data_IF_538683869606
#
_entry.id   IF_538683869606
#
_cell.length_a   1.000
_cell.length_b   1.000
_cell.length_c   1.000
_cell.angle_alpha   90.00
_cell.angle_beta   90.00
_cell.angle_gamma   90.00
#
_symmetry.space_group_name_H-M   'P 1'
#
loop_
_entity.id
_entity.type
_entity.pdbx_description
1 polymer ?
#
# COMPACT_ATOMS: atom_id res chain seq x y z
N UNK A 1 7.34 23.39 -6.41
CA UNK A 1 6.04 22.85 -5.99
C UNK A 1 5.88 21.58 -5.39
N UNK A 2 5.50 21.09 -3.52
CA UNK A 2 5.18 19.90 -2.72
C UNK A 2 4.16 19.53 -3.66
N UNK A 3 4.47 18.24 -3.83
CA UNK A 3 3.37 17.27 -4.12
C UNK A 3 2.88 16.30 -3.12
N UNK A 4 1.68 16.30 -2.27
CA UNK A 4 1.88 15.54 -1.12
C UNK A 4 0.24 14.92 -0.95
N UNK A 5 0.89 13.81 -0.72
CA UNK A 5 -0.20 13.00 -0.57
C UNK A 5 -1.34 12.38 0.76
N UNK A 6 -2.00 11.95 0.39
CA UNK A 6 -2.55 11.20 2.07
C UNK A 6 -3.05 10.15 1.51
N UNK A 7 -2.53 9.04 3.35
CA UNK A 7 -2.83 7.39 3.25
C UNK A 7 -4.69 7.45 3.90
N UNK A 8 -4.92 6.48 2.48
CA UNK A 8 -6.58 6.22 3.23
C UNK A 8 -6.82 5.72 4.31
N UNK A 9 -5.79 4.81 3.94
CA UNK A 9 -6.64 4.41 5.88
C UNK A 9 -5.81 4.60 7.03
N UNK A 10 -5.16 6.05 7.13
CA UNK A 10 -5.19 6.77 8.04
C UNK A 10 -6.60 7.25 8.62
N UNK A 11 -7.42 7.89 7.41
CA UNK A 11 -8.49 8.75 7.52
C UNK A 11 -9.88 8.33 6.98
N UNK A 12 -10.15 7.34 6.59
CA UNK A 12 -10.84 6.52 6.54
C UNK A 12 -11.48 5.47 7.31
N UNK A 13 -12.66 6.20 8.25
CA UNK A 13 -12.90 5.66 9.56
C UNK A 13 -14.18 5.92 9.57
N UNK A 14 -14.83 5.05 10.14
CA UNK A 14 -16.18 5.47 10.60
C UNK A 14 -17.32 5.73 9.53
N UNK A 15 -17.65 6.41 9.52
CA UNK A 15 -18.89 7.36 8.61
C UNK A 15 -18.20 7.77 7.59
N UNK A 16 -16.97 8.34 7.69
CA UNK A 16 -15.87 8.80 6.50
C UNK A 16 -15.63 7.91 5.56
N UNK A 17 -16.19 7.61 4.80
CA UNK A 17 -16.56 7.21 3.52
C UNK A 17 -14.68 7.19 2.75
N UNK A 18 -14.16 6.31 1.72
CA UNK A 18 -13.25 6.54 0.91
C UNK A 18 -13.80 7.73 -0.09
N UNK A 19 -15.51 7.94 -0.62
CA UNK A 19 -15.24 8.48 -1.81
C UNK A 19 -15.41 10.19 -1.19
N UNK A 20 -15.96 10.16 0.11
CA UNK A 20 -16.04 11.23 1.30
C UNK A 20 -14.40 11.63 0.95
N UNK A 21 -13.50 10.71 1.69
CA UNK A 21 -12.11 11.18 1.52
C UNK A 21 -11.23 11.54 0.47
N UNK A 22 -11.88 10.84 -0.82
CA UNK A 22 -11.31 11.52 -2.11
C UNK A 22 -11.56 12.67 -2.40
N UNK A 23 -13.29 12.99 -2.74
CA UNK A 23 -13.18 14.14 -2.56
C UNK A 23 -12.80 15.17 -1.74
N UNK A 24 -12.75 15.00 -0.81
CA UNK A 24 -11.88 16.12 0.09
C UNK A 24 -10.42 16.23 0.47
N UNK A 25 -10.35 15.40 -0.09
CA UNK A 25 -8.34 16.07 -0.76
C UNK A 25 -8.17 16.34 -2.12
N UNK A 26 -9.03 15.99 -2.70
CA UNK A 26 -8.87 16.64 -4.01
C UNK A 26 -9.28 18.45 -4.23
N UNK A 27 -10.49 18.25 -3.67
CA UNK A 27 -10.74 19.96 -3.14
C UNK A 27 -9.76 20.48 -2.61
N UNK A 28 -9.13 20.16 -1.39
CA UNK A 28 -7.68 20.65 -0.72
C UNK A 28 -6.72 21.22 -1.67
N UNK A 29 -6.80 20.05 -2.63
CA UNK A 29 -5.19 20.29 -3.74
C UNK A 29 -4.32 19.51 -3.16
N UNK A 30 -4.74 18.22 -2.57
CA UNK A 30 -3.58 16.88 -2.66
C UNK A 30 -2.98 16.93 -4.26
N UNK A 31 -1.93 16.13 -4.38
CA UNK A 31 -1.32 15.75 -5.70
C UNK A 31 -1.90 14.13 -5.82
N UNK A 32 -1.85 13.13 -5.00
CA UNK A 32 -2.69 11.47 -4.66
C UNK A 32 -2.69 11.44 -3.80
N UNK A 33 -3.10 10.17 -3.32
CA UNK A 33 -3.45 8.99 -2.21
C UNK A 33 -2.55 7.77 -2.57
N UNK A 34 -3.04 7.43 -1.40
CA UNK A 34 -1.97 5.96 -0.78
C UNK A 34 -3.06 5.15 -0.44
N UNK A 35 -2.52 3.64 -0.05
CA UNK A 35 -3.42 2.82 0.41
C UNK A 35 -5.14 2.79 0.69
N UNK A 36 -5.56 3.37 -0.55
CA UNK A 36 -6.91 2.94 -0.74
C UNK A 36 -7.44 1.21 -1.49
N UNK A 37 -8.56 1.10 -1.33
CA UNK A 37 -8.54 -0.26 -2.53
C UNK A 37 -9.06 -0.25 -3.68
N UNK A 38 -8.68 -1.22 -4.63
CA UNK A 38 -8.49 -1.15 -6.10
C UNK A 38 -9.80 -1.06 -6.63
N UNK A 39 -11.01 -0.79 -5.68
CA UNK A 39 -12.42 0.09 -6.37
C UNK A 39 -12.68 0.93 -6.54
N UNK A 40 -11.81 1.65 -5.53
CA UNK A 40 -12.05 3.52 -5.87
C UNK A 40 -10.42 4.18 -6.68
N UNK A 41 -9.95 3.05 -7.44
CA UNK A 41 -8.92 3.54 -8.33
C UNK A 41 -9.15 5.00 -9.51
N UNK A 42 -10.15 4.09 -9.87
CA UNK A 42 -10.99 4.66 -11.21
C UNK A 42 -11.53 6.23 -10.64
N UNK A 43 -12.10 6.21 -9.29
CA UNK A 43 -12.97 7.40 -9.14
C UNK A 43 -11.90 8.38 -8.46
N UNK A 44 -10.06 8.07 -7.57
CA UNK A 44 -9.07 8.76 -7.39
C UNK A 44 -8.65 9.50 -9.12
N UNK A 45 -8.39 8.54 -9.94
CA UNK A 45 -8.12 9.41 -11.21
C UNK A 45 -8.66 10.08 -11.94
N UNK A 46 -10.32 9.67 -11.80
CA UNK A 46 -11.04 10.92 -12.14
C UNK A 46 -11.27 12.25 -11.18
N UNK A 47 -10.80 12.30 -10.20
CA UNK A 47 -10.09 13.18 -9.47
C UNK A 47 -9.27 14.06 -9.73
N UNK A 48 -8.52 13.92 -10.26
CA UNK A 48 -7.27 14.10 -11.01
C UNK A 48 -5.79 13.53 -9.89
N UNK A 49 -6.18 12.92 -8.64
CA UNK A 49 -5.20 12.11 -8.06
C UNK A 49 -4.49 10.77 -8.85
N UNK A 50 -3.08 11.07 -8.31
CA UNK A 50 -2.27 10.02 -8.45
C UNK A 50 -2.69 9.18 -7.38
N UNK A 51 -2.06 7.64 -7.87
CA UNK A 51 -1.44 6.53 -6.68
C UNK A 51 -0.35 6.72 -6.25
N UNK A 52 0.15 7.10 -5.35
CA UNK A 52 1.62 7.43 -4.74
C UNK A 52 2.46 5.54 -4.25
N UNK A 53 1.68 4.73 -3.89
CA UNK A 53 1.91 3.52 -3.54
C UNK A 53 1.01 2.62 -3.87
N UNK A 54 1.31 1.31 -4.02
CA UNK A 54 0.33 -0.04 -3.41
C UNK A 54 1.02 -1.00 -2.78
N UNK A 55 0.46 -1.69 -2.24
CA UNK A 55 1.28 -2.91 -1.93
C UNK A 55 1.95 -4.39 -2.71
N UNK A 56 3.08 -4.12 -2.11
CA UNK A 56 3.92 -5.34 -2.97
C UNK A 56 3.57 -7.14 -3.04
N UNK A 57 3.01 -7.33 -1.64
CA UNK A 57 2.47 -8.37 -1.48
C UNK A 57 1.60 -8.37 -0.06
N UNK A 58 0.61 -9.26 -0.30
CA UNK A 58 -0.89 -9.78 0.51
C UNK A 58 -0.64 -9.21 1.60
N UNK A 59 -0.12 -9.62 2.58
CA UNK A 59 0.21 -9.12 4.12
C UNK A 59 1.14 -8.15 4.55
N UNK A 60 0.48 -7.38 5.57
CA UNK A 60 1.36 -6.85 6.77
C UNK A 60 2.15 -7.58 7.80
N UNK A 61 1.29 -8.88 7.94
CA UNK A 61 1.98 -9.87 9.47
C UNK A 61 2.90 -10.91 8.84
N UNK A 62 2.76 -11.18 7.74
CA UNK A 62 3.35 -12.59 7.17
C UNK A 62 4.31 -12.34 5.93
N UNK A 63 5.37 -11.88 6.14
CA UNK A 63 5.90 -11.42 5.14
C UNK A 63 7.13 -11.73 4.95
N UNK A 64 8.46 -10.67 4.49
CA UNK A 64 9.53 -11.21 3.90
C UNK A 64 10.53 -11.47 4.99
N UNK A 65 10.50 -11.04 6.37
CA UNK A 65 11.11 -11.89 7.39
C UNK A 65 10.89 -13.80 7.44
N UNK A 66 9.70 -14.35 6.52
CA UNK A 66 9.99 -15.72 6.37
C UNK A 66 10.46 -16.05 5.58
N UNK A 67 11.42 -17.04 5.31
CA UNK A 67 11.75 -17.83 3.95
C UNK A 67 11.31 -18.06 3.12
N UNK A 68 10.36 -18.90 3.48
CA UNK A 68 9.09 -19.67 3.65
C UNK A 68 8.18 -19.00 2.76
N UNK A 69 7.89 -17.95 2.79
CA UNK A 69 6.84 -16.86 2.00
C UNK A 69 8.14 -16.34 0.48
N UNK A 70 9.16 -16.02 0.27
CA UNK A 70 9.96 -15.84 -0.50
C UNK A 70 9.04 -15.72 -1.61
N UNK A 71 9.11 -17.48 -2.04
CA UNK A 71 8.85 -17.33 -3.30
C UNK A 71 7.33 -17.02 -3.82
N UNK A 72 6.63 -16.92 -2.54
CA UNK A 72 5.50 -16.12 -2.90
C UNK A 72 5.30 -14.71 -3.17
N UNK A 73 6.25 -14.09 -2.22
CA UNK A 73 6.26 -12.53 -2.84
C UNK A 73 6.88 -12.25 -3.80
N UNK A 74 7.68 -13.21 -4.07
CA UNK A 74 8.33 -12.50 -5.27
C UNK A 74 7.46 -12.78 -6.18
N UNK A 75 6.72 -13.96 -6.34
CA UNK A 75 6.08 -13.93 -7.57
C UNK A 75 4.42 -12.95 -7.46
N UNK A 76 4.05 -12.04 -6.06
CA UNK A 76 3.30 -11.27 -5.97
C UNK A 76 3.73 -9.83 -6.09
N UNK A 77 5.52 -9.70 -5.92
CA UNK A 77 5.18 -8.05 -6.28
C UNK A 77 5.86 -8.36 -7.62
N UNK A 78 6.17 -9.39 -8.37
CA UNK A 78 6.31 -9.35 -10.04
C UNK A 78 5.02 -8.96 -10.32
N UNK A 79 3.97 -9.61 -10.22
CA UNK A 79 2.44 -8.97 -10.61
C UNK A 79 2.02 -8.22 -10.36
N UNK A 80 2.65 -7.52 -8.94
CA UNK A 80 2.19 -5.97 -8.91
C UNK A 80 3.17 -5.47 -9.46
N UNK A 81 4.32 -5.29 -9.56
CA UNK A 81 4.95 -4.31 -10.83
C UNK A 81 4.19 -4.15 -12.13
N UNK A 82 3.72 -5.51 -12.60
CA UNK A 82 2.94 -4.81 -13.85
C UNK A 82 1.83 -4.11 -13.76
N UNK A 83 0.82 -4.32 -12.53
CA UNK A 83 0.12 -3.15 -12.23
C UNK A 83 0.30 -1.64 -11.82
N UNK A 84 1.35 -1.74 -11.21
CA UNK A 84 2.33 -0.21 -11.41
C UNK A 84 2.40 0.41 -12.47
N UNK A 85 2.92 -0.54 -13.26
CA UNK A 85 3.58 0.52 -14.76
C UNK A 85 2.35 0.49 -15.69
N UNK A 86 1.42 -0.54 -15.33
CA UNK A 86 -0.06 -0.48 -16.36
C UNK A 86 -0.36 1.26 -15.31
N UNK A 87 -0.49 1.38 -14.65
CA UNK A 87 -1.36 2.55 -13.72
C UNK A 87 -0.42 3.58 -13.45
N UNK A 88 0.58 3.69 -13.69
CA UNK A 88 1.51 4.52 -13.71
C UNK A 88 1.89 4.85 -12.20
N UNK A 89 1.90 4.23 -11.41
CA UNK A 89 2.18 3.98 -9.18
C UNK A 89 3.71 3.95 -9.64
N UNK A 90 4.05 4.55 -9.09
CA UNK A 90 5.56 4.94 -8.83
C UNK A 90 6.05 3.75 -7.85
N UNK A 91 5.91 3.17 -6.70
CA UNK A 91 5.93 3.03 -5.81
C UNK A 91 5.55 1.17 -5.47
N UNK A 92 6.06 0.03 -4.59
CA UNK A 92 5.71 -0.59 -4.19
C UNK A 92 5.88 -0.97 -2.64
N UNK A 93 5.06 -0.99 -1.72
CA UNK A 93 5.37 -0.96 0.01
C UNK A 93 4.82 -2.78 -0.05
N UNK A 94 6.56 -2.95 0.49
CA UNK A 94 6.54 -4.38 0.80
C UNK A 94 7.01 -4.25 2.26
N UNK A 95 6.45 -5.28 2.90
CA UNK A 95 6.24 -5.32 4.45
C UNK A 95 7.48 -6.58 4.83
N UNK A 96 8.30 -6.15 5.69
CA UNK A 96 9.09 -7.08 6.55
C UNK A 96 8.51 -8.51 7.30
N UNK A 97 6.85 -8.11 7.75
CA UNK A 97 5.93 -9.24 8.74
C UNK A 97 6.15 -9.29 10.01
N UNK A 98 5.45 -9.61 11.14
CA UNK A 98 5.19 -9.50 12.39
C UNK A 98 6.63 -10.31 12.87
N UNK A 99 7.10 -10.42 14.22
CA UNK A 99 7.97 -11.07 14.58
C UNK A 99 7.70 -12.13 14.64
N UNK A 100 8.63 -13.54 14.34
CA UNK A 100 8.13 -14.82 15.07
C UNK A 100 7.41 -14.83 16.71
N UNK A 101 6.26 -15.93 16.55
CA UNK A 101 5.76 -16.18 17.79
C UNK A 101 6.67 -16.73 18.40
N UNK A 102 7.08 -16.90 19.53
CA UNK A 102 7.71 -17.86 20.20
C UNK A 102 9.55 -18.01 20.27
N UNK A 103 9.82 -17.51 19.27
CA UNK A 103 11.74 -16.70 18.92
C UNK A 103 11.81 -15.64 19.83
N UNK A 104 13.11 -15.63 20.61
CA UNK A 104 13.55 -14.84 21.22
C UNK A 104 14.49 -13.27 20.13
N UNK A 105 14.94 -12.58 20.71
CA UNK A 105 15.46 -11.36 19.76
C UNK A 105 16.99 -11.74 18.83
N UNK A 106 17.35 -12.82 19.98
CA UNK A 106 18.86 -12.91 19.51
C UNK A 106 18.59 -14.56 18.36
N UNK A 107 17.60 -15.51 18.51
CA UNK A 107 17.35 -16.35 17.72
C UNK A 107 16.45 -16.02 16.27
N UNK A 108 15.66 -14.63 16.68
CA UNK A 108 15.35 -13.78 15.55
C UNK A 108 16.04 -12.92 14.18
N UNK A 109 17.24 -12.79 14.98
CA UNK A 109 18.56 -12.28 13.92
C UNK A 109 18.87 -12.92 13.24
N UNK A 110 18.95 -14.61 13.57
CA UNK A 110 19.84 -15.15 12.55
C UNK A 110 18.92 -16.46 11.22
N UNK A 111 17.44 -15.81 11.41
CA UNK A 111 16.50 -16.14 10.77
C UNK A 111 16.68 -15.23 9.18
#
# INVERSE_FOLDING_TARGET
MIKQTATGWSFVRGDFTTEKFLNTIANIGYAGVEMIDTNYWSLAFDLGLVLATIGGHDSLTDGLNKRENHDRIEDEILANIEVAVTHKIPNLICFSGNRYDGLTDEEGMEI
#
